data_IF_035712304183
#
_entry.id   IF_035712304183
#
_cell.length_a   1.000
_cell.length_b   1.000
_cell.length_c   1.000
_cell.angle_alpha   90.00
_cell.angle_beta   90.00
_cell.angle_gamma   90.00
#
_symmetry.space_group_name_H-M   'P 1'
#
loop_
_entity.id
_entity.type
_entity.pdbx_description
1 polymer ?
#
# COMPACT_ATOMS: atom_id res chain seq x y z
N UNK A 1 -22.51 11.88 8.22
CA UNK A 1 -21.32 11.94 9.08
C UNK A 1 -20.28 12.88 9.18
N UNK A 2 -19.98 13.03 9.84
CA UNK A 2 -18.51 14.43 10.20
C UNK A 2 -17.55 13.17 10.37
N UNK A 3 -16.26 12.99 9.19
CA UNK A 3 -15.18 12.39 9.31
C UNK A 3 -13.95 12.75 9.00
N UNK A 4 -13.07 12.68 10.41
CA UNK A 4 -11.69 13.15 10.21
C UNK A 4 -10.78 11.77 10.20
N UNK A 5 -10.01 12.02 8.96
CA UNK A 5 -8.83 11.33 8.41
C UNK A 5 -7.36 12.30 8.95
N UNK A 6 -6.82 11.31 9.94
CA UNK A 6 -5.24 12.03 10.69
C UNK A 6 -4.50 10.98 9.89
N UNK A 7 -3.23 11.47 8.84
CA UNK A 7 -2.24 11.14 8.66
C UNK A 7 -0.99 11.57 9.13
N UNK A 8 0.19 11.15 8.78
CA UNK A 8 1.65 11.73 9.53
C UNK A 8 1.93 12.91 8.49
N UNK A 9 1.73 12.59 6.65
CA UNK A 9 2.34 13.32 5.56
C UNK A 9 1.46 12.93 4.45
N UNK A 10 1.75 13.67 3.54
CA UNK A 10 0.88 13.30 2.45
C UNK A 10 1.99 12.86 1.15
N UNK A 11 3.77 12.57 1.65
CA UNK A 11 4.80 12.12 0.94
C UNK A 11 4.40 10.98 0.37
N UNK A 12 5.53 10.46 -0.68
CA UNK A 12 5.22 9.26 -1.48
C UNK A 12 5.30 7.91 -0.30
N UNK A 13 4.11 7.20 -0.59
CA UNK A 13 3.82 6.01 0.02
C UNK A 13 2.21 5.35 -0.22
N UNK A 14 2.68 4.14 -0.14
CA UNK A 14 0.73 3.21 -0.34
C UNK A 14 -0.22 3.70 0.85
N UNK A 15 0.17 3.79 2.11
CA UNK A 15 -0.85 4.61 2.77
C UNK A 15 -0.87 6.01 2.26
N UNK A 16 -0.63 7.01 2.06
CA UNK A 16 -0.62 8.19 1.49
C UNK A 16 -1.18 8.12 0.03
N UNK A 17 -1.13 7.46 -0.72
CA UNK A 17 -1.60 7.10 -1.98
C UNK A 17 -3.25 6.88 -1.69
N UNK A 18 -3.34 5.73 -0.79
CA UNK A 18 -4.93 5.32 -0.17
C UNK A 18 -5.78 6.64 0.21
N UNK A 19 -4.92 7.33 0.64
CA UNK A 19 -6.09 8.36 1.18
C UNK A 19 -6.42 9.37 -0.14
N UNK A 20 -5.07 9.78 -0.61
CA UNK A 20 -6.18 10.37 -2.18
C UNK A 20 -6.97 10.09 -3.28
N UNK A 21 -7.22 8.29 -3.08
CA UNK A 21 -8.13 7.57 -3.64
C UNK A 21 -9.49 7.41 -3.34
N UNK A 22 -9.11 6.87 -1.38
CA UNK A 22 -10.16 6.43 -0.77
C UNK A 22 -11.45 7.57 -0.35
N UNK A 23 -10.45 9.04 0.32
CA UNK A 23 -11.11 9.43 1.16
C UNK A 23 -12.36 10.19 0.11
N UNK A 24 -12.27 10.78 -0.97
CA UNK A 24 -13.36 10.90 -1.99
C UNK A 24 -14.69 9.81 -1.77
N UNK A 25 -14.07 8.59 -1.92
CA UNK A 25 -14.95 8.06 -1.57
C UNK A 25 -16.18 7.68 -1.20
N UNK A 26 -15.93 7.98 0.57
CA UNK A 26 -15.95 8.43 1.37
C UNK A 26 -17.06 8.77 1.52
N UNK A 27 -16.82 10.09 0.81
CA UNK A 27 -17.67 11.15 0.82
C UNK A 27 -19.40 11.09 0.21
N UNK A 28 -19.38 9.95 -0.27
CA UNK A 28 -20.81 9.39 -0.91
C UNK A 28 -21.42 10.29 -1.23
N UNK A 29 -21.16 10.88 -2.27
CA UNK A 29 -22.24 11.81 -3.10
C UNK A 29 -22.79 13.14 -2.26
N UNK A 30 -21.75 13.50 -1.15
CA UNK A 30 -21.93 14.99 -0.81
C UNK A 30 -23.01 14.04 1.22
N UNK A 31 -23.05 13.05 0.80
CA UNK A 31 -23.29 12.45 2.19
C UNK A 31 -22.64 12.17 3.55
N UNK A 32 -21.52 12.60 3.37
CA UNK A 32 -20.80 12.58 4.13
C UNK A 32 -20.27 13.81 4.28
N UNK A 33 -19.57 14.48 5.46
CA UNK A 33 -17.78 15.44 5.35
C UNK A 33 -16.99 14.59 5.61
N UNK A 34 -16.16 14.35 4.70
CA UNK A 34 -14.79 14.23 5.20
C UNK A 34 -13.69 14.92 4.95
N UNK A 35 -12.98 14.97 6.13
CA UNK A 35 -11.86 15.97 5.85
C UNK A 35 -10.59 15.30 6.65
N UNK A 36 -9.15 15.68 5.81
CA UNK A 36 -8.13 15.29 6.00
C UNK A 36 -6.85 15.60 6.64
N UNK A 37 -6.97 15.86 7.99
CA UNK A 37 -5.84 16.28 8.98
C UNK A 37 -4.16 15.72 8.61
N UNK A 38 -3.51 16.73 8.05
CA UNK A 38 -2.16 16.28 8.13
C UNK A 38 -1.22 16.94 9.39
N UNK A 39 -0.06 15.78 9.96
CA UNK A 39 0.61 16.79 10.57
C UNK A 39 2.27 17.39 10.25
N UNK A 40 2.11 16.74 9.19
CA UNK A 40 2.84 17.58 8.08
C UNK A 40 2.52 17.91 7.46
N UNK A 41 2.26 19.27 7.05
CA UNK A 41 1.49 19.52 5.56
C UNK A 41 2.45 20.19 4.32
N UNK A 42 3.19 19.67 4.44
CA UNK A 42 4.38 20.41 3.08
C UNK A 42 3.49 20.06 1.91
N UNK A 43 3.71 20.76 0.70
CA UNK A 43 2.95 20.40 -0.35
C UNK A 43 3.73 19.22 -1.46
N UNK A 44 2.98 18.52 -1.92
CA UNK A 44 3.46 17.32 -2.59
C UNK A 44 2.59 17.32 -3.68
N UNK A 45 3.00 16.38 -4.34
CA UNK A 45 2.01 15.61 -5.54
C UNK A 45 1.00 14.74 -5.13
N UNK A 46 0.59 14.67 -4.26
CA UNK A 46 -0.66 14.13 -3.35
C UNK A 46 -1.14 14.51 -2.92
N UNK A 47 -1.00 15.73 -2.12
CA UNK A 47 -1.50 17.04 -1.54
C UNK A 47 -2.26 17.88 -2.60
N UNK A 48 -1.38 18.62 -3.50
CA UNK A 48 -1.87 18.77 -4.91
C UNK A 48 -3.22 18.32 -5.40
N UNK A 49 -3.28 16.65 -5.31
CA UNK A 49 -4.23 16.16 -6.20
C UNK A 49 -5.63 15.86 -5.29
N UNK A 50 -5.49 15.62 -4.03
CA UNK A 50 -6.77 15.82 -3.17
C UNK A 50 -6.96 16.85 -3.32
N UNK A 51 -6.90 17.78 -2.92
CA UNK A 51 -7.25 19.40 -3.09
C UNK A 51 -8.06 19.71 -4.42
N UNK A 52 -7.92 19.19 -5.15
CA UNK A 52 -8.49 18.72 -6.16
C UNK A 52 -9.88 18.03 -6.49
N UNK A 53 -9.92 17.62 -5.25
CA UNK A 53 -11.21 16.51 -4.93
C UNK A 53 -12.41 17.14 -3.80
N UNK A 54 -13.46 16.59 -3.36
CA UNK A 54 -14.36 17.44 -2.49
C UNK A 54 -13.86 16.93 -1.21
N UNK A 55 -12.45 17.05 -0.73
CA UNK A 55 -12.14 16.70 0.56
C UNK A 55 -10.98 17.56 1.40
N UNK A 56 -11.83 18.48 2.17
CA UNK A 56 -10.71 19.55 2.77
C UNK A 56 -9.63 19.07 3.64
N UNK A 57 -8.55 19.34 3.24
CA UNK A 57 -6.92 19.32 3.77
C UNK A 57 -6.55 19.91 4.78
N UNK A 58 -6.85 20.09 6.04
CA UNK A 58 -6.41 20.77 7.21
C UNK A 58 -4.37 20.10 7.60
N UNK A 59 -4.06 21.04 7.79
CA UNK A 59 -2.88 20.87 8.67
C UNK A 59 -2.17 21.25 9.88
N UNK A 60 -1.68 20.34 10.87
CA UNK A 60 -1.28 21.17 12.14
C UNK A 60 0.43 21.69 11.78
N UNK A 61 0.92 21.78 10.86
CA UNK A 61 2.09 22.12 10.80
C UNK A 61 2.88 21.83 9.43
N UNK A 62 3.91 22.70 9.00
CA UNK A 62 4.85 22.45 7.51
C UNK A 62 6.15 21.95 7.73
N UNK A 63 6.56 21.64 8.87
CA UNK A 63 7.71 21.41 9.46
C UNK A 63 7.48 19.76 9.76
N UNK A 64 9.33 19.23 9.40
CA UNK A 64 9.13 17.67 9.73
C UNK A 64 9.15 16.99 11.43
N UNK A 65 8.56 18.04 12.39
CA UNK A 65 8.82 18.17 13.84
C UNK A 65 6.93 17.23 14.21
N UNK A 66 6.75 16.03 13.53
CA UNK A 66 5.76 15.30 14.08
C UNK A 66 5.76 14.76 15.42
N UNK A 67 6.43 14.93 16.26
CA UNK A 67 6.55 14.46 17.34
C UNK A 67 6.65 15.46 18.60
N UNK A 68 6.81 16.74 17.87
CA UNK A 68 6.42 18.12 19.09
C UNK A 68 5.27 18.03 19.21
N UNK A 69 5.11 18.56 21.07
CA UNK A 69 4.47 18.37 21.84
C UNK A 69 3.17 19.43 21.75
N UNK A 70 3.40 21.06 20.82
CA UNK A 70 2.70 21.54 20.63
C UNK A 70 1.46 20.85 18.89
N UNK A 71 1.86 20.06 19.10
CA UNK A 71 0.99 19.08 17.69
C UNK A 71 -0.22 18.61 18.99
N UNK A 72 -0.25 18.14 19.90
CA UNK A 72 -1.38 17.99 20.82
C UNK A 72 -2.37 18.97 20.86
N UNK A 73 -1.67 19.85 20.94
CA UNK A 73 -2.71 21.43 21.47
C UNK A 73 -3.27 21.69 20.38
N UNK A 74 -2.36 22.16 19.40
CA UNK A 74 -3.24 21.89 18.25
C UNK A 74 -3.96 21.04 17.39
N UNK A 75 -3.99 19.48 17.80
CA UNK A 75 -4.95 18.53 17.26
C UNK A 75 -6.39 19.06 18.03
N UNK A 76 -6.20 18.86 19.39
CA UNK A 76 -7.03 19.28 20.26
C UNK A 76 -8.26 20.52 19.99
N UNK A 77 -7.95 21.09 19.08
CA UNK A 77 -9.02 22.01 18.30
C UNK A 77 -9.76 21.59 17.04
N UNK A 78 -9.41 20.53 16.71
CA UNK A 78 -10.03 20.03 15.89
C UNK A 78 -11.04 18.78 16.11
N UNK A 79 -10.69 17.90 17.42
CA UNK A 79 -11.82 17.03 17.22
C UNK A 79 -13.06 16.94 17.83
N UNK A 80 -13.42 18.21 17.99
CA UNK A 80 -14.64 18.30 18.64
C UNK A 80 -16.25 18.03 17.67
N UNK A 81 -15.28 18.34 16.57
CA UNK A 81 -16.64 18.68 15.18
C UNK A 81 -16.72 17.33 14.23
N UNK A 82 -16.10 16.13 14.66
CA UNK A 82 -16.75 15.08 14.00
C UNK A 82 -17.25 13.80 15.34
N UNK A 83 -17.67 13.11 14.11
CA UNK A 83 -18.70 11.87 14.58
C UNK A 83 -17.89 10.94 14.53
N UNK A 84 -16.65 10.62 13.87
CA UNK A 84 -15.40 9.86 13.84
C UNK A 84 -14.00 10.39 13.60
N UNK A 85 -13.09 9.88 14.42
CA UNK A 85 -11.64 10.58 13.68
C UNK A 85 -10.98 9.08 13.33
N UNK A 86 -10.14 8.77 12.29
CA UNK A 86 -9.79 7.80 12.11
C UNK A 86 -8.30 8.35 11.41
N UNK A 87 -7.40 7.27 12.51
CA UNK A 87 -5.86 7.68 12.51
C UNK A 87 -5.23 6.63 11.58
N UNK A 88 -4.27 6.99 11.16
CA UNK A 88 -3.15 6.20 10.13
C UNK A 88 -1.31 6.54 10.03
N UNK A 89 -0.72 5.78 10.51
CA UNK A 89 0.51 6.04 10.88
C UNK A 89 0.46 5.64 12.43
N UNK A 90 1.89 6.25 13.06
CA UNK A 90 2.56 5.90 14.50
C UNK A 90 2.23 7.35 15.01
N UNK A 91 2.36 8.30 14.18
CA UNK A 91 2.10 9.85 15.28
C UNK A 91 0.86 9.70 15.46
N UNK A 92 0.15 9.93 14.68
CA UNK A 92 -1.19 10.12 14.81
C UNK A 92 -1.67 9.13 15.59
N UNK A 93 -1.93 7.72 16.01
CA UNK A 93 -2.05 6.78 16.66
C UNK A 93 -2.28 7.60 17.69
N UNK A 94 -0.69 7.98 18.09
CA UNK A 94 -0.40 7.93 19.94
C UNK A 94 -0.81 9.28 20.36
N UNK A 95 -0.67 10.32 19.34
CA UNK A 95 -1.08 11.67 19.45
C UNK A 95 -3.03 11.87 19.53
N UNK A 96 -3.93 11.84 18.44
CA UNK A 96 -5.16 11.86 18.87
C UNK A 96 -5.73 11.11 20.14
N UNK A 97 -5.42 10.08 20.71
CA UNK A 97 -6.25 9.41 21.86
C UNK A 97 -5.60 10.43 23.12
N UNK A 98 -4.64 11.17 22.97
CA UNK A 98 -4.09 12.11 23.89
C UNK A 98 -4.88 13.00 23.74
N UNK A 99 -5.15 13.46 22.67
CA UNK A 99 -5.70 15.14 22.34
C UNK A 99 -6.99 14.83 22.73
N UNK A 100 -7.75 13.42 22.54
CA UNK A 100 -8.89 13.24 22.82
C UNK A 100 -8.93 13.47 24.09
N UNK A 101 -8.19 13.12 24.96
CA UNK A 101 -8.77 13.51 26.61
C UNK A 101 -8.46 14.76 27.21
N UNK A 102 -7.73 15.57 26.47
CA UNK A 102 -7.79 16.75 26.79
C UNK A 102 -8.83 17.60 26.22
N UNK A 103 -9.55 17.22 25.28
CA UNK A 103 -10.82 17.83 24.76
C UNK A 103 -12.20 17.33 25.18
N UNK A 104 -13.48 17.70 25.22
CA UNK A 104 -14.39 17.20 25.30
C UNK A 104 -15.18 16.49 23.95
N UNK A 105 -14.54 16.20 22.94
CA UNK A 105 -14.71 15.43 21.77
C UNK A 105 -15.33 14.04 22.40
N UNK A 106 -16.66 13.77 21.34
CA UNK A 106 -17.71 12.31 21.83
C UNK A 106 -17.42 11.74 20.86
N UNK A 107 -16.55 11.78 19.60
CA UNK A 107 -15.78 11.24 18.46
C UNK A 107 -15.64 9.80 18.97
N UNK A 108 -15.90 8.90 18.06
CA UNK A 108 -15.57 7.62 18.16
C UNK A 108 -14.11 7.51 17.08
N UNK A 109 -12.91 6.76 18.01
CA UNK A 109 -11.66 6.43 17.71
C UNK A 109 -12.04 5.43 16.64
N UNK A 110 -11.38 5.66 15.94
CA UNK A 110 -10.67 4.12 15.00
C UNK A 110 -9.06 4.35 14.41
N UNK A 111 -8.51 3.85 13.86
CA UNK A 111 -7.04 3.25 13.53
C UNK A 111 -6.73 2.26 12.55
N UNK A 112 -5.57 2.10 11.42
CA UNK A 112 -5.44 1.39 10.39
C UNK A 112 -4.18 1.23 11.10
N UNK A 113 -3.76 -0.14 10.93
CA UNK A 113 -2.40 -0.26 11.08
C UNK A 113 -1.89 -0.90 9.13
N UNK A 114 -1.07 -0.42 9.09
CA UNK A 114 -0.58 -0.56 7.39
C UNK A 114 0.30 -1.16 7.14
N UNK A 115 1.22 -1.68 8.21
CA UNK A 115 2.25 -2.29 8.25
C UNK A 115 1.93 -3.68 9.18
N UNK A 116 2.69 -4.56 8.47
CA UNK A 116 2.42 -5.93 9.16
C UNK A 116 3.29 -6.14 10.60
N UNK A 117 4.71 -5.17 10.73
CA UNK A 117 5.70 -5.17 11.58
C UNK A 117 6.02 -3.82 11.74
N UNK A 118 6.45 -3.61 12.76
CA UNK A 118 6.88 -2.00 13.63
C UNK A 118 7.92 -2.01 13.80
N UNK A 119 9.03 -1.12 13.91
CA UNK A 119 10.47 -1.16 14.60
C UNK A 119 10.05 -0.91 16.38
N UNK A 120 8.96 -0.15 16.53
CA UNK A 120 8.29 0.06 18.11
C UNK A 120 8.38 -1.37 18.23
N UNK A 121 7.23 -2.38 18.55
CA UNK A 121 7.19 -3.71 18.26
C UNK A 121 8.44 -4.59 18.46
N UNK A 122 9.76 -4.36 18.18
CA UNK A 122 10.69 -4.39 18.67
C UNK A 122 11.23 -4.57 20.14
N UNK A 123 10.89 -3.62 20.64
CA UNK A 123 11.79 -2.81 21.52
C UNK A 123 10.20 -3.30 22.95
N UNK A 124 11.10 -4.16 23.70
CA UNK A 124 9.70 -4.75 24.74
C UNK A 124 9.32 -3.86 25.70
N UNK A 125 9.99 -2.38 25.90
CA UNK A 125 8.97 -1.80 26.65
C UNK A 125 7.78 -0.25 26.07
N UNK A 126 8.12 -0.34 25.19
CA UNK A 126 6.55 0.09 23.94
C UNK A 126 5.63 -0.55 24.03
N UNK A 127 5.60 -1.80 24.40
CA UNK A 127 4.41 -2.67 24.55
C UNK A 127 2.82 -2.53 25.88
N UNK A 128 3.64 -2.19 26.79
CA UNK A 128 2.50 -1.19 27.46
C UNK A 128 1.52 -0.34 26.86
N UNK A 129 3.00 1.03 26.88
CA UNK A 129 2.39 2.53 25.79
C UNK A 129 1.09 2.01 24.56
N UNK A 130 1.39 1.03 24.03
CA UNK A 130 0.99 0.19 22.58
C UNK A 130 -0.35 -0.25 23.39
N UNK A 131 -0.56 -1.13 24.43
CA UNK A 131 -1.73 -1.64 24.64
C UNK A 131 -2.31 -0.71 25.01
N UNK A 132 -1.55 0.63 25.47
CA UNK A 132 -2.39 1.38 26.56
C UNK A 132 -3.30 2.26 25.27
N UNK A 133 -2.92 2.72 24.13
CA UNK A 133 -2.83 3.53 23.24
C UNK A 133 -4.14 2.54 22.54
N UNK A 134 -4.03 1.63 21.94
CA UNK A 134 -4.76 0.52 21.46
C UNK A 134 -6.04 0.48 22.15
N UNK A 135 -6.63 0.28 23.71
CA UNK A 135 -7.37 0.11 24.28
C UNK A 135 -8.11 1.63 24.27
N UNK A 136 -7.69 2.61 23.97
CA UNK A 136 -8.48 4.22 23.78
C UNK A 136 -8.91 4.26 22.15
N UNK A 137 -8.95 3.39 21.35
CA UNK A 137 -9.55 3.07 19.90
C UNK A 137 -11.01 2.53 20.20
N UNK A 138 -12.07 2.56 19.67
CA UNK A 138 -13.16 1.70 19.33
C UNK A 138 -13.43 0.89 18.09
N UNK A 139 -12.89 1.38 17.33
CA UNK A 139 -12.22 0.02 16.54
C UNK A 139 -10.83 0.02 15.68
N UNK A 140 -9.86 -1.12 15.25
CA UNK A 140 -8.73 -1.28 15.19
C UNK A 140 -8.96 -2.20 13.74
N UNK A 141 -8.54 -1.44 12.61
CA UNK A 141 -8.42 -1.64 11.38
C UNK A 141 -7.34 -2.79 10.94
N UNK A 142 -7.09 -3.80 10.28
CA UNK A 142 -5.86 -4.51 9.90
C UNK A 142 -6.29 -4.90 8.50
N UNK A 143 -4.90 -4.38 7.63
CA UNK A 143 -5.33 -4.14 5.79
C UNK A 143 -4.99 -5.56 5.65
N UNK A 144 -4.73 -6.64 6.44
CA UNK A 144 -4.19 -7.88 6.11
C UNK A 144 -4.78 -8.93 6.86
N UNK A 145 -5.20 -9.66 7.04
CA UNK A 145 -5.18 -11.27 7.94
C UNK A 145 -3.82 -11.65 9.10
N UNK A 146 -2.73 -11.63 7.80
CA UNK A 146 -1.48 -11.50 8.40
C UNK A 146 -1.12 -10.32 9.48
N UNK A 147 -1.72 -9.26 9.11
CA UNK A 147 -1.19 -7.52 9.77
C UNK A 147 -1.91 -7.76 11.02
N UNK A 148 -3.82 -8.55 11.15
CA UNK A 148 -4.12 -8.68 12.40
C UNK A 148 -3.68 -10.01 13.12
N UNK A 149 -3.07 -10.75 12.60
CA UNK A 149 -2.70 -12.37 13.90
C UNK A 149 -1.11 -11.41 14.14
N UNK A 150 -0.60 -10.91 13.41
CA UNK A 150 0.66 -10.42 14.19
C UNK A 150 0.45 -9.12 15.69
N UNK A 151 -0.70 -8.63 15.18
CA UNK A 151 -1.42 -7.48 15.85
C UNK A 151 -1.88 -8.23 17.63
N UNK A 152 -2.60 -9.07 17.17
CA UNK A 152 -3.27 -9.97 18.14
C UNK A 152 -2.13 -10.47 18.77
N UNK A 153 -0.91 -11.13 18.65
CA UNK A 153 0.23 -11.38 19.32
C UNK A 153 0.56 -10.89 20.05
N UNK A 154 0.59 -9.55 19.75
CA UNK A 154 1.47 -8.42 20.52
C UNK A 154 0.59 -7.98 21.44
N UNK A 155 -0.80 -7.29 21.11
CA UNK A 155 -1.53 -6.75 22.14
C UNK A 155 -2.34 -7.68 22.75
N UNK A 156 -2.91 -8.91 22.41
CA UNK A 156 -4.13 -9.72 22.54
C UNK A 156 -5.32 -9.76 21.59
N UNK A 157 -6.18 -10.77 21.80
CA UNK A 157 -6.94 -10.80 20.79
C UNK A 157 -8.23 -9.86 21.61
N UNK A 158 -8.83 -9.21 20.73
CA UNK A 158 -10.12 -7.98 21.17
C UNK A 158 -10.87 -7.79 19.93
N UNK A 159 -12.22 -7.67 20.27
CA UNK A 159 -13.20 -8.00 18.93
C UNK A 159 -13.40 -6.38 18.58
N UNK A 160 -12.28 -5.49 18.88
CA UNK A 160 -12.21 -4.33 18.34
C UNK A 160 -11.34 -4.00 17.08
N UNK A 161 -10.73 -5.66 17.28
CA UNK A 161 -9.69 -5.44 15.72
C UNK A 161 -10.52 -6.48 14.62
N UNK A 162 -10.58 -5.73 13.25
CA UNK A 162 -11.12 -6.35 12.54
C UNK A 162 -10.41 -6.47 10.96
N UNK A 163 -10.34 -7.34 9.75
CA UNK A 163 -9.90 -7.36 8.57
C UNK A 163 -10.54 -6.25 7.85
N UNK A 164 -10.15 -5.10 7.17
CA UNK A 164 -10.68 -4.48 6.25
C UNK A 164 -9.34 -4.53 4.82
N UNK A 165 -9.61 -5.14 4.23
CA UNK A 165 -8.09 -5.05 3.26
C UNK A 165 -8.11 -4.03 2.38
N UNK A 166 -6.99 -3.61 2.53
CA UNK A 166 -6.66 -2.60 0.94
C UNK A 166 -7.37 -2.66 -0.25
N UNK A 167 -7.76 -1.41 -0.98
CA UNK A 167 -7.73 -1.55 -2.27
C UNK A 167 -7.60 -0.89 -3.23
N UNK A 168 -7.25 -0.98 -4.43
CA UNK A 168 -7.31 0.04 -5.15
C UNK A 168 -8.18 0.78 -6.40
N UNK A 169 -7.71 1.65 -7.32
CA UNK A 169 -9.37 1.99 -8.17
C UNK A 169 -8.59 1.01 -9.48
N UNK A 170 -9.16 -0.37 -9.04
CA UNK A 170 -9.19 -1.62 -10.29
C UNK A 170 -9.77 -0.86 -11.37
N UNK A 171 -10.46 -0.30 -11.96
CA UNK A 171 -11.56 -0.05 -12.94
C UNK A 171 -9.93 0.75 -13.60
N UNK A 172 -9.13 1.61 -12.84
CA UNK A 172 -8.09 2.56 -13.75
C UNK A 172 -6.99 2.11 -14.42
N UNK A 173 -6.97 0.42 -13.76
CA UNK A 173 -5.88 -0.16 -14.25
C UNK A 173 -6.35 -1.66 -14.79
N UNK A 174 -7.92 -1.44 -15.03
CA UNK A 174 -7.60 -3.02 -16.01
C UNK A 174 -7.63 -2.67 -17.07
N UNK A 175 -6.82 -3.78 -17.67
CA UNK A 175 -6.24 -3.24 -19.34
C UNK A 175 -6.77 -4.67 -20.09
N UNK A 176 -6.92 -4.95 -21.62
CA UNK A 176 -6.70 -6.00 -21.69
C UNK A 176 -5.69 -6.36 -21.92
N UNK A 177 -5.92 -7.96 -21.86
CA UNK A 177 -5.11 -9.00 -21.85
C UNK A 177 -4.33 -8.70 -22.85
N UNK A 178 -2.97 -8.94 -22.63
CA UNK A 178 -1.97 -8.72 -23.95
C UNK A 178 -1.64 -9.92 -24.63
N UNK A 179 -1.83 -9.76 -26.37
CA UNK A 179 -1.23 -10.62 -26.87
C UNK A 179 -0.09 -10.46 -26.98
N UNK A 180 0.85 -11.85 -26.48
CA UNK A 180 2.02 -12.30 -27.35
C UNK A 180 2.71 -12.76 -28.04
N UNK A 181 1.59 -13.77 -28.71
CA UNK A 181 1.64 -14.84 -29.91
C UNK A 181 3.11 -14.69 -31.12
N UNK A 182 2.78 -13.48 -31.29
CA UNK A 182 4.20 -12.42 -31.98
C UNK A 182 5.32 -12.11 -31.59
N UNK A 183 5.18 -11.58 -30.45
CA UNK A 183 6.13 -10.76 -29.60
C UNK A 183 7.58 -11.71 -29.54
N UNK A 184 8.86 -11.14 -29.70
CA UNK A 184 10.06 -11.58 -29.47
C UNK A 184 10.66 -10.83 -28.54
N UNK A 185 10.49 -9.44 -28.38
CA UNK A 185 11.72 -8.98 -26.96
C UNK A 185 10.35 -8.52 -25.64
N UNK A 186 10.70 -8.72 -24.77
CA UNK A 186 9.62 -8.94 -23.87
C UNK A 186 10.27 -7.91 -22.60
N UNK A 187 9.13 -7.19 -21.91
CA UNK A 187 9.53 -6.19 -21.05
C UNK A 187 8.86 -6.62 -19.96
N UNK A 188 10.02 -6.44 -18.64
CA UNK A 188 9.34 -6.94 -17.49
C UNK A 188 9.24 -5.71 -16.77
N UNK A 189 8.27 -5.71 -15.39
CA UNK A 189 8.62 -4.32 -14.86
C UNK A 189 8.14 -5.04 -13.21
N UNK A 190 8.96 -4.12 -12.82
CA UNK A 190 8.67 -4.08 -11.21
C UNK A 190 8.25 -2.60 -10.41
N UNK A 191 7.10 -2.21 -10.08
CA UNK A 191 6.69 -1.30 -9.38
C UNK A 191 6.74 -1.38 -7.68
N UNK A 192 7.50 -0.79 -7.30
CA UNK A 192 8.40 -0.50 -5.38
C UNK A 192 9.15 0.63 -5.48
N UNK A 193 8.97 0.71 -4.08
CA UNK A 193 9.91 1.92 -3.42
C UNK A 193 11.42 0.77 -3.67
N UNK A 194 12.01 1.76 -2.90
CA UNK A 194 13.89 1.16 -3.89
C UNK A 194 14.34 0.41 -2.38
N UNK A 195 13.49 -0.21 -1.18
CA UNK A 195 14.06 -0.52 0.26
C UNK A 195 14.26 -2.18 -0.14
N UNK A 196 15.19 -2.68 0.80
CA UNK A 196 16.00 -3.82 0.99
C UNK A 196 14.27 -4.61 0.78
N UNK A 197 13.97 -4.70 1.86
CA UNK A 197 12.05 -5.23 1.49
C UNK A 197 11.76 -5.59 1.09
N UNK A 198 11.87 -5.24 -0.99
CA UNK A 198 11.44 -5.03 -1.74
C UNK A 198 12.83 -6.31 -2.85
N UNK A 199 13.42 -6.49 -2.24
CA UNK A 199 14.71 -7.37 -2.98
C UNK A 199 15.07 -7.58 -4.81
N UNK A 200 15.02 -6.27 -4.81
CA UNK A 200 15.54 -5.72 -6.01
C UNK A 200 16.50 -6.79 -6.89
N UNK A 201 17.48 -7.30 -5.96
CA UNK A 201 18.58 -8.12 -6.09
C UNK A 201 18.74 -9.42 -6.83
N UNK A 202 17.46 -10.31 -6.20
CA UNK A 202 17.42 -10.95 -6.66
C UNK A 202 16.47 -11.07 -7.99
N UNK A 203 15.59 -10.22 -8.30
CA UNK A 203 15.30 -9.88 -9.68
C UNK A 203 16.37 -9.45 -11.08
N UNK A 204 17.37 -8.86 -10.47
CA UNK A 204 18.52 -8.56 -11.18
C UNK A 204 19.42 -9.76 -11.54
N UNK A 205 19.10 -10.40 -10.53
CA UNK A 205 20.41 -11.97 -10.83
C UNK A 205 19.33 -12.80 -12.15
N UNK A 206 17.82 -12.78 -11.55
CA UNK A 206 17.12 -13.65 -12.58
C UNK A 206 17.03 -13.09 -14.31
N UNK A 207 17.46 -11.53 -14.11
CA UNK A 207 17.58 -11.22 -15.78
C UNK A 207 19.57 -11.53 -16.57
N UNK A 208 20.19 -12.66 -15.22
CA UNK A 208 21.23 -12.97 -15.69
C UNK A 208 20.92 -14.12 -16.42
N UNK A 209 19.93 -15.02 -16.17
CA UNK A 209 19.76 -16.21 -16.27
C UNK A 209 18.47 -15.90 -17.52
N UNK A 210 17.90 -14.87 -18.21
CA UNK A 210 16.73 -14.43 -19.40
C UNK A 210 17.83 -14.11 -20.47
N UNK A 211 17.56 -14.56 -21.74
CA UNK A 211 17.80 -14.24 -23.20
C UNK A 211 17.85 -12.37 -23.00
N UNK A 212 18.67 -12.40 -24.20
CA UNK A 212 18.86 -10.82 -24.00
C UNK A 212 18.30 -9.68 -24.80
N UNK A 213 16.55 -10.52 -25.49
CA UNK A 213 15.90 -9.64 -25.28
C UNK A 213 14.85 -9.77 -24.70
N UNK A 214 15.12 -9.88 -23.12
CA UNK A 214 14.76 -9.33 -21.94
C UNK A 214 15.14 -8.05 -21.33
N UNK A 215 14.00 -7.54 -21.12
CA UNK A 215 14.59 -5.88 -20.52
C UNK A 215 13.66 -5.74 -19.48
N UNK A 216 14.34 -5.25 -18.30
CA UNK A 216 13.67 -4.67 -17.02
C UNK A 216 12.71 -3.46 -16.90
N UNK A 217 12.10 -2.74 -16.48
CA UNK A 217 11.98 -1.54 -15.70
C UNK A 217 11.73 -1.55 -14.66
N UNK A 218 12.43 -0.68 -13.65
CA UNK A 218 12.54 -0.56 -11.92
C UNK A 218 11.54 0.79 -11.82
N UNK A 219 10.81 0.83 -11.29
CA UNK A 219 9.57 2.28 -11.08
C UNK A 219 9.61 2.19 -9.71
N UNK A 220 10.19 3.34 -9.65
CA UNK A 220 9.99 3.72 -7.60
C UNK A 220 11.02 4.88 -7.38
N UNK A 221 11.24 4.62 -5.85
CA UNK A 221 12.29 5.62 -5.66
C UNK A 221 12.77 4.93 -3.70
N UNK A 222 13.76 5.77 -3.60
CA UNK A 222 14.34 5.43 -2.42
C UNK A 222 15.44 6.59 -2.40
N UNK A 223 15.97 6.28 -0.97
CA UNK A 223 17.18 7.46 -0.27
C UNK A 223 18.34 7.79 -1.48
N UNK A 224 19.05 8.16 -1.81
CA UNK A 224 20.46 8.46 -2.97
C UNK A 224 21.05 7.34 -2.44
N UNK A 225 21.24 6.64 -1.11
CA UNK A 225 22.34 5.38 -0.67
C UNK A 225 21.49 4.08 -1.34
N UNK A 226 20.09 3.97 -1.17
CA UNK A 226 19.70 2.85 -1.72
C UNK A 226 19.53 2.67 -3.38
N UNK A 227 19.55 3.95 -4.21
CA UNK A 227 19.39 4.00 -5.34
C UNK A 227 21.34 3.62 -5.79
N UNK A 228 21.65 3.89 -5.24
CA UNK A 228 23.12 4.33 -5.64
C UNK A 228 23.64 2.41 -5.36
N UNK A 229 23.01 1.89 -4.30
CA UNK A 229 23.67 0.81 -4.35
C UNK A 229 22.65 -0.28 -5.17
N UNK A 230 21.63 -0.06 -5.50
CA UNK A 230 20.61 -0.84 -6.69
C UNK A 230 21.98 -0.55 -7.85
N UNK A 231 21.97 0.70 -8.43
CA UNK A 231 22.82 0.95 -9.44
C UNK A 231 24.20 0.56 -9.57
N UNK A 232 24.77 0.45 -8.35
CA UNK A 232 25.84 -0.03 -8.54
C UNK A 232 25.82 -1.88 -8.35
N UNK A 233 24.79 -2.61 -8.20
CA UNK A 233 24.89 -4.10 -8.10
C UNK A 233 24.38 -4.26 -9.45
N UNK A 234 23.35 -3.38 -10.05
CA UNK A 234 23.21 -3.94 -11.64
C UNK A 234 24.46 -3.79 -12.70
N UNK A 235 24.92 -2.46 -12.20
CA UNK A 235 26.52 -2.81 -13.00
C UNK A 235 27.29 -4.09 -12.98
N UNK A 236 27.82 -4.30 -11.42
CA UNK A 236 28.27 -5.50 -11.50
C UNK A 236 27.87 -6.98 -12.16
N UNK A 237 26.78 -6.99 -12.25
CA UNK A 237 26.06 -8.11 -12.98
C UNK A 237 25.63 -7.51 -14.37
N UNK A 238 26.22 -6.61 -15.00
CA UNK A 238 26.56 -5.83 -16.43
C UNK A 238 24.99 -6.08 -16.78
N UNK A 239 24.23 -5.47 -16.46
CA UNK A 239 22.68 -5.39 -16.68
C UNK A 239 22.36 -3.81 -17.31
N UNK A 240 23.39 -2.64 -17.32
CA UNK A 240 23.23 -1.69 -17.46
C UNK A 240 22.03 -1.07 -19.03
N UNK A 241 22.38 -2.38 -19.93
CA UNK A 241 21.83 -1.96 -21.25
C UNK A 241 20.51 -2.44 -21.01
N UNK A 242 20.01 -3.20 -19.99
CA UNK A 242 18.99 -4.20 -19.65
C UNK A 242 17.71 -3.84 -18.99
N UNK A 243 18.64 -3.14 -17.96
CA UNK A 243 17.09 -2.68 -16.74
C UNK A 243 17.45 -1.06 -16.89
N UNK A 244 16.31 -0.49 -17.04
CA UNK A 244 16.31 1.03 -17.19
C UNK A 244 15.41 1.29 -15.80
N UNK A 245 15.61 2.16 -14.56
CA UNK A 245 15.36 2.58 -14.05
C UNK A 245 14.71 3.77 -13.72
N UNK A 246 12.85 4.15 -14.04
CA UNK A 246 12.55 4.73 -14.15
C UNK A 246 12.34 5.74 -13.46
N UNK A 247 12.53 5.66 -11.91
CA UNK A 247 11.91 6.84 -10.84
C UNK A 247 10.85 6.55 -10.50
N UNK A 248 10.38 7.53 -9.93
CA UNK A 248 8.93 8.11 -9.49
C UNK A 248 7.79 8.21 -10.20
N UNK A 249 7.22 7.79 -10.85
CA UNK A 249 6.34 7.94 -12.20
C UNK A 249 4.57 8.09 -11.39
N UNK A 250 3.86 9.00 -12.24
CA UNK A 250 2.28 9.01 -12.18
C UNK A 250 1.87 8.64 -12.44
N UNK A 251 2.03 7.61 -14.07
CA UNK A 251 1.87 6.90 -15.46
C UNK A 251 2.15 5.34 -15.19
N UNK A 252 2.10 5.17 -13.82
CA UNK A 252 2.26 4.21 -13.84
C UNK A 252 1.14 2.58 -14.34
N UNK A 253 -0.06 2.98 -14.47
CA UNK A 253 -0.91 2.71 -14.82
C UNK A 253 -0.64 1.81 -16.64
N UNK A 254 -0.46 3.14 -17.23
CA UNK A 254 0.33 3.06 -19.07
C UNK A 254 1.77 2.65 -18.69
N UNK A 255 2.68 2.26 -18.09
CA UNK A 255 3.53 1.22 -17.73
C UNK A 255 3.57 0.34 -17.84
N UNK A 256 2.55 -0.19 -16.80
CA UNK A 256 1.98 -1.84 -16.83
C UNK A 256 0.76 -2.18 -17.77
N UNK A 257 0.57 -1.40 -18.51
CA UNK A 257 -0.06 -1.35 -19.81
C UNK A 257 0.91 -1.89 -20.74
N UNK A 258 2.14 -0.98 -20.85
CA UNK A 258 3.11 -1.20 -22.05
C UNK A 258 4.01 -2.59 -21.67
N UNK A 259 4.08 -3.28 -20.34
CA UNK A 259 5.05 -4.49 -19.99
C UNK A 259 4.51 -5.33 -20.44
N UNK A 260 5.23 -6.50 -20.28
CA UNK A 260 4.69 -7.83 -20.73
C UNK A 260 4.68 -8.90 -19.30
N UNK A 261 5.14 -8.77 -18.01
CA UNK A 261 5.22 -9.51 -16.87
C UNK A 261 5.48 -8.48 -15.99
N UNK A 262 4.72 -8.70 -14.96
CA UNK A 262 4.71 -7.98 -13.85
C UNK A 262 5.67 -8.41 -12.89
N UNK A 263 6.37 -8.73 -11.80
CA UNK A 263 7.24 -9.02 -11.08
C UNK A 263 7.51 -8.24 -9.48
N UNK A 264 7.02 -8.63 -8.61
CA UNK A 264 7.20 -8.44 -7.33
C UNK A 264 8.03 -9.61 -6.36
N UNK A 265 9.35 -9.14 -6.01
CA UNK A 265 10.52 -10.17 -5.37
C UNK A 265 10.33 -9.78 -3.95
N UNK A 266 9.71 -9.47 -3.35
CA UNK A 266 9.59 -8.85 -2.18
C UNK A 266 10.40 -10.00 -0.62
N UNK A 267 10.90 -9.67 -0.04
CA UNK A 267 11.63 -10.44 1.18
C UNK A 267 9.92 -11.12 1.99
N UNK A 268 9.29 -9.70 2.31
CA UNK A 268 8.09 -9.68 3.02
C UNK A 268 7.12 -8.55 2.53
N UNK A 269 5.60 -8.82 2.96
CA UNK A 269 4.59 -7.75 2.06
C UNK A 269 3.71 -8.35 3.39
N UNK A 270 2.67 -6.71 3.79
CA UNK A 270 1.42 -7.01 3.99
C UNK A 270 0.43 -7.40 2.76
N UNK A 271 -0.43 -6.52 2.98
CA UNK A 271 -1.44 -5.97 1.66
C UNK A 271 -0.55 -5.11 0.72
N UNK A 272 0.15 -5.52 -0.34
CA UNK A 272 0.92 -4.58 -1.11
C UNK A 272 -0.26 -4.15 -2.05
N UNK A 273 -0.53 -2.57 -2.29
CA UNK A 273 -1.01 -2.08 -3.61
C UNK A 273 -0.71 -2.17 -4.63
N UNK A 274 0.89 -2.54 -5.13
CA UNK A 274 1.27 -2.31 -6.22
C UNK A 274 1.08 -3.90 -6.87
N UNK A 275 1.10 -4.83 -5.83
CA UNK A 275 0.37 -5.81 -6.47
C UNK A 275 -0.52 -6.34 -6.79
N UNK A 276 -1.88 -5.34 -6.47
CA UNK A 276 -3.02 -5.54 -6.73
C UNK A 276 -3.19 -4.78 -8.12
N UNK A 277 -2.33 -3.61 -7.91
CA UNK A 277 -1.92 -2.49 -9.18
C UNK A 277 -1.89 -3.76 -10.66
N UNK A 278 -0.39 -4.79 -10.22
CA UNK A 278 0.22 -5.12 -10.96
C UNK A 278 -1.25 -6.61 -11.16
N UNK A 279 -1.34 -7.55 -10.86
CA UNK A 279 -2.30 -8.31 -11.21
C UNK A 279 -3.82 -7.78 -11.47
N UNK A 280 -4.37 -6.48 -11.52
CA UNK A 280 -5.25 -6.16 -12.45
C UNK A 280 -4.54 -5.43 -14.07
N UNK A 281 -3.24 -5.33 -14.34
CA UNK A 281 -3.36 -4.76 -15.34
C UNK A 281 -3.24 -5.32 -16.69
N UNK A 282 -3.96 -6.96 -16.90
CA UNK A 282 -4.21 -7.55 -17.94
C UNK A 282 -2.75 -8.17 -18.06
N UNK A 283 -1.15 -8.35 -17.14
CA UNK A 283 -0.70 -8.76 -17.04
C UNK A 283 -0.16 -10.07 -16.22
N UNK A 284 0.22 -11.39 -16.57
CA UNK A 284 0.77 -12.03 -15.66
C UNK A 284 1.65 -11.51 -14.57
N UNK A 285 1.10 -11.48 -13.46
CA UNK A 285 2.13 -11.33 -11.62
C UNK A 285 2.63 -12.29 -11.12
N UNK A 286 4.17 -12.14 -11.51
CA UNK A 286 4.79 -13.14 -10.72
C UNK A 286 5.24 -12.34 -9.21
N UNK A 287 5.50 -13.11 -8.32
CA UNK A 287 5.97 -12.94 -7.13
C UNK A 287 6.67 -13.78 -6.07
N UNK A 288 7.50 -13.70 -5.15
CA UNK A 288 7.77 -14.61 -3.96
C UNK A 288 6.86 -14.84 -3.18
N UNK A 289 7.31 -16.39 -2.67
CA UNK A 289 6.44 -17.22 -1.85
C UNK A 289 6.43 -16.73 -0.45
N UNK A 290 5.85 -15.46 -0.26
CA UNK A 290 6.08 -14.64 1.13
C UNK A 290 5.01 -14.91 1.68
N UNK A 291 4.54 -14.65 3.19
CA UNK A 291 3.76 -13.98 4.06
C UNK A 291 2.91 -12.34 3.30
N UNK A 292 1.72 -12.75 3.25
CA UNK A 292 0.55 -11.48 2.11
C UNK A 292 0.47 -11.52 0.93
N UNK A 293 2.03 -11.96 0.39
CA UNK A 293 2.00 -12.27 -1.26
C UNK A 293 1.80 -13.59 -1.87
N UNK A 294 1.70 -14.77 -0.66
CA UNK A 294 0.95 -16.06 -0.82
C UNK A 294 -0.51 -16.17 -0.84
N UNK A 295 -1.15 -15.24 -0.18
CA UNK A 295 -2.40 -15.34 0.33
C UNK A 295 -2.80 -14.01 -1.23
N UNK A 296 -2.52 -12.94 -1.30
CA UNK A 296 -2.70 -12.42 -2.56
C UNK A 296 -2.80 -13.00 -4.32
N UNK A 297 -1.24 -13.56 -4.00
CA UNK A 297 -1.17 -14.31 -5.50
C UNK A 297 -1.86 -15.56 -5.56
N UNK A 298 -1.45 -16.27 -4.45
CA UNK A 298 -1.74 -17.72 -4.64
C UNK A 298 -3.31 -18.19 -5.30
N UNK A 299 -3.37 -19.34 -6.25
CA UNK A 299 -4.24 -19.55 -7.00
C UNK A 299 -4.50 -18.67 -8.36
N UNK A 300 -3.88 -17.34 -8.72
CA UNK A 300 -4.42 -16.33 -9.64
C UNK A 300 -2.92 -16.17 -10.51
N UNK A 301 -1.84 -15.74 -9.78
CA UNK A 301 -0.45 -15.75 -10.12
C UNK A 301 0.41 -16.63 -10.22
N UNK A 302 1.62 -16.59 -10.20
CA UNK A 302 2.77 -17.84 -10.48
C UNK A 302 3.68 -17.00 -8.75
N UNK A 303 3.80 -18.07 -7.88
CA UNK A 303 4.74 -17.63 -6.66
C UNK A 303 5.88 -18.92 -6.94
N UNK A 304 7.02 -17.83 -6.98
CA UNK A 304 8.46 -19.05 -7.04
C UNK A 304 9.17 -18.63 -5.61
N UNK A 305 10.11 -19.44 -5.15
CA UNK A 305 10.32 -19.61 -4.00
C UNK A 305 11.03 -18.73 -3.58
N UNK A 306 11.23 -17.79 -2.46
CA UNK A 306 11.69 -16.98 -1.90
C UNK A 306 13.40 -16.70 -2.01
N UNK A 307 13.66 -15.56 -3.02
CA UNK A 307 15.20 -15.41 -3.31
C UNK A 307 15.93 -16.31 -4.11
N UNK A 308 14.79 -17.41 -4.94
CA UNK A 308 15.59 -17.82 -5.96
C UNK A 308 15.41 -17.43 -7.16
N UNK A 309 16.14 -17.03 -7.96
CA UNK A 309 16.60 -16.11 -9.05
C UNK A 309 16.49 -16.73 -10.47
N UNK A 310 16.53 -18.48 -10.05
CA UNK A 310 16.52 -19.35 -11.23
C UNK A 310 14.88 -19.68 -11.18
N UNK A 311 14.37 -19.80 -10.36
CA UNK A 311 12.82 -20.02 -10.48
C UNK A 311 11.84 -18.24 -11.03
N UNK A 312 12.48 -17.74 -10.30
CA UNK A 312 11.90 -16.85 -11.52
C UNK A 312 11.95 -16.67 -12.57
N UNK A 313 13.49 -16.33 -13.05
CA UNK A 313 13.51 -16.47 -14.46
C UNK A 313 12.78 -17.64 -15.46
N UNK A 314 12.63 -18.82 -15.03
CA UNK A 314 12.16 -19.77 -15.61
C UNK A 314 10.62 -19.56 -15.53
N UNK A 315 10.28 -19.18 -14.65
CA UNK A 315 8.66 -18.79 -14.68
C UNK A 315 8.25 -17.24 -15.15
N UNK A 316 9.38 -16.79 -15.43
CA UNK A 316 9.13 -15.15 -16.86
C UNK A 316 9.21 -15.97 -18.10
N UNK A 317 10.09 -16.77 -18.39
CA UNK A 317 10.61 -17.35 -19.66
C UNK A 317 9.30 -18.38 -20.32
N UNK A 318 8.95 -19.45 -18.92
CA UNK A 318 7.88 -19.84 -19.40
C UNK A 318 6.47 -19.11 -19.76
N UNK A 319 6.09 -17.80 -18.89
CA UNK A 319 4.88 -17.78 -19.38
C UNK A 319 4.88 -16.69 -20.53
N UNK A 320 6.31 -16.67 -21.24
CA UNK A 320 6.67 -15.66 -22.27
C UNK A 320 6.87 -16.32 -23.32
N UNK A 321 7.44 -17.95 -23.46
CA UNK A 321 7.01 -18.58 -24.25
C UNK A 321 5.57 -19.41 -25.03
N UNK A 322 4.79 -19.52 -23.61
CA UNK A 322 3.82 -20.27 -23.42
C UNK A 322 2.55 -19.31 -23.97
N UNK A 323 1.95 -18.44 -24.82
CA UNK A 323 0.49 -17.73 -24.85
C UNK A 323 -0.48 -18.18 -24.09
N UNK A 324 -0.86 -19.26 -24.62
CA UNK A 324 -1.90 -19.78 -23.55
C UNK A 324 -2.06 -19.66 -22.37
N UNK A 325 -1.20 -19.96 -21.59
CA UNK A 325 -0.94 -20.41 -20.32
C UNK A 325 -0.65 -18.44 -19.73
N UNK A 326 -0.17 -17.55 -20.40
CA UNK A 326 -0.05 -16.05 -20.25
C UNK A 326 -1.46 -16.00 -19.82
N UNK A 327 -2.14 -15.81 -21.10
CA UNK A 327 -3.73 -15.19 -20.70
C UNK A 327 -4.27 -15.69 -19.36
N UNK A 328 -3.89 -17.52 -19.53
CA UNK A 328 -4.95 -18.17 -18.20
C UNK A 328 -4.36 -17.20 -17.25
N UNK A 329 -3.10 -16.73 -16.75
CA UNK A 329 -2.76 -15.97 -15.55
C UNK A 329 -2.64 -15.29 -15.40
N UNK A 330 -2.66 -14.41 -16.66
CA UNK A 330 -3.37 -12.94 -16.46
C UNK A 330 -4.57 -12.52 -16.57
N UNK A 331 -5.47 -13.49 -17.12
CA UNK A 331 -7.18 -13.50 -16.43
C UNK A 331 -7.54 -14.17 -14.95
N UNK A 332 -6.93 -15.26 -14.37
CA UNK A 332 -7.15 -15.37 -12.93
C UNK A 332 -6.48 -13.89 -12.29
N UNK A 333 -5.17 -13.21 -12.34
CA UNK A 333 -4.87 -12.09 -11.58
C UNK A 333 -5.60 -11.06 -11.78
N UNK A 334 -6.41 -10.68 -12.98
CA UNK A 334 -7.61 -9.65 -13.07
C UNK A 334 -8.64 -9.90 -12.12
N UNK A 335 -9.02 -11.17 -12.17
CA UNK A 335 -10.20 -11.72 -11.65
C UNK A 335 -10.31 -11.96 -9.96
N UNK A 336 -8.94 -12.23 -10.02
CA UNK A 336 -8.84 -11.93 -7.63
C UNK A 336 -8.54 -10.02 -7.81
N UNK A 337 -8.00 -9.80 -8.40
CA UNK A 337 -7.42 -7.99 -8.00
C UNK A 337 -8.81 -7.45 -7.90
N UNK A 338 -9.88 -8.05 -8.94
CA UNK A 338 -11.36 -7.20 -8.35
C UNK A 338 -11.96 -7.38 -7.14
N UNK A 339 -11.44 -8.06 -6.35
CA UNK A 339 -11.70 -8.75 -4.87
C UNK A 339 -11.80 -7.49 -4.03
N UNK A 340 -10.52 -6.47 -4.27
CA UNK A 340 -9.64 -5.69 -3.70
C UNK A 340 -9.77 -4.24 -4.54
N UNK A 341 -10.85 -4.12 -5.27
CA UNK A 341 -11.83 -2.84 -5.68
C UNK A 341 -11.67 -1.66 -4.27
N UNK A 342 -10.67 -0.65 -4.80
CA UNK A 342 -10.88 0.35 -3.52
C UNK A 342 -12.85 1.17 -2.80
N UNK A 343 -13.79 0.67 -4.31
CA UNK A 343 -15.12 0.73 -3.51
C UNK A 343 -15.45 0.07 -2.62
N UNK A 344 -15.20 -1.45 -2.80
CA UNK A 344 -15.42 -2.43 -1.34
C UNK A 344 -14.86 -1.77 -0.39
N UNK A 345 -13.47 -1.83 -0.26
CA UNK A 345 -12.99 -0.83 0.59
C UNK A 345 -14.09 0.38 1.58
N UNK A 346 -14.27 1.48 0.69
CA UNK A 346 -14.78 2.24 1.07
C UNK A 346 -16.20 2.30 1.54
N UNK A 347 -16.84 0.90 0.75
CA UNK A 347 -18.05 0.87 1.56
C UNK A 347 -18.29 -0.05 2.55
N UNK A 348 -16.67 -1.24 2.81
CA UNK A 348 -16.49 -1.40 4.38
C UNK A 348 -16.42 -0.94 5.47
N UNK A 349 -15.93 0.35 5.32
CA UNK A 349 -15.50 1.26 6.39
C UNK A 349 -16.09 2.25 6.40
N UNK A 350 -17.72 2.49 5.21
CA UNK A 350 -18.77 3.30 6.20
C UNK A 350 -19.29 2.31 6.60
N UNK A 351 -19.53 1.35 6.55
CA UNK A 351 -20.81 0.13 7.56
C UNK A 351 -20.08 0.23 8.61
N UNK A 352 -18.35 0.23 8.50
CA UNK A 352 -18.13 0.06 10.48
C UNK A 352 -18.42 1.23 10.61
N UNK A 353 -18.52 2.54 10.06
CA UNK A 353 -18.83 3.51 11.05
C UNK A 353 -20.42 3.71 11.48
N UNK A 354 -20.90 3.61 10.57
CA UNK A 354 -22.42 3.64 10.71
C UNK A 354 -22.46 2.52 11.89
N UNK A 355 -22.15 1.50 12.01
CA UNK A 355 -22.42 0.71 13.11
C UNK A 355 -21.70 1.18 14.46
N UNK A 356 -20.48 1.73 14.29
CA UNK A 356 -20.03 2.68 15.51
C UNK A 356 -20.83 3.63 16.27
N UNK A 357 -21.81 4.07 15.28
CA UNK A 357 -22.97 5.49 15.37
C UNK A 357 -24.17 4.90 15.91
N UNK A 358 -24.34 3.59 15.87
CA UNK A 358 -25.50 2.72 15.89
C UNK A 358 -26.47 3.47 15.35
N UNK A 359 -25.91 3.50 13.43
CA UNK A 359 -26.97 3.79 12.65
C UNK A 359 -26.97 2.78 11.75
N UNK A 360 -28.08 2.55 11.50
CA UNK A 360 -28.75 1.27 9.86
C UNK A 360 -27.53 1.97 8.90
N UNK A 361 -27.43 0.45 8.30
CA UNK A 361 -26.56 -0.08 7.17
C UNK A 361 -27.33 0.31 5.93
#
# INVERSE_FOLDING_TARGET
>A
MKILHVITSLLTGGAERLMVDLLPLLCDNGNNQVDLLLFNGKDTLFSKEIKKRDVKVLSLSKTNDVYHPRNLFRLRKHLNHYDIIHTHNTAPQLYVPLAKMLSHSKAKLVTTEHNSTNRRRLKWWYKPIDRWMYSKYTAIICIADQTRLNLEQYIGKSDKISTIYNGVDVNRLIHPIKDISRQKDFTIIMVSSFREQKDHETLFRSMTHLPDNYRLQVVGGGTIEEKERLHSYCSQLRLNDRVEFMGVRTDVPDLLESSDVVVLSSHWEGLSLSSIEGMSSGRPFIASDVDGLHELVGGAGVLFPHGDDKALAESIQFLCEHPDEYRKVAKRCQDKAKQYDISVMAKNYLNLYKGLLGREC
#
